data_IF_682163910882
#
_entry.id   IF_682163910882
#
_cell.length_a   1.000
_cell.length_b   1.000
_cell.length_c   1.000
_cell.angle_alpha   90.00
_cell.angle_beta   90.00
_cell.angle_gamma   90.00
#
_symmetry.space_group_name_H-M   'P 1'
#
loop_
_entity.id
_entity.type
_entity.pdbx_description
1 polymer ?
#
# COMPACT_ATOMS: atom_id res chain seq x y z
N UNK A 1 25.95 -34.21 -12.37
CA UNK A 1 26.06 -34.18 -10.81
C UNK A 1 26.74 -32.77 -10.40
N UNK A 2 27.56 -32.67 -10.84
CA UNK A 2 28.45 -31.66 -10.53
C UNK A 2 27.71 -30.10 -10.76
N UNK A 3 26.98 -30.02 -12.35
CA UNK A 3 26.33 -29.16 -12.96
C UNK A 3 25.33 -28.95 -12.07
N UNK A 4 24.45 -29.90 -11.54
CA UNK A 4 22.72 -29.88 -11.00
C UNK A 4 23.49 -28.64 -9.18
N UNK A 5 24.74 -28.66 -9.10
CA UNK A 5 25.13 -27.89 -7.82
C UNK A 5 25.27 -26.44 -8.36
N UNK A 6 25.85 -26.19 -9.25
CA UNK A 6 25.73 -25.01 -9.92
C UNK A 6 24.57 -24.51 -10.18
N UNK A 7 23.49 -25.37 -10.64
CA UNK A 7 22.55 -24.44 -10.99
C UNK A 7 21.66 -24.31 -9.42
N UNK A 8 22.03 -24.94 -8.54
CA UNK A 8 21.46 -24.35 -7.59
C UNK A 8 21.74 -23.10 -6.70
N UNK A 9 22.90 -22.86 -6.91
CA UNK A 9 23.49 -21.77 -5.83
C UNK A 9 23.20 -20.66 -7.09
N UNK A 10 23.06 -20.63 -8.24
CA UNK A 10 22.59 -19.35 -9.16
C UNK A 10 21.44 -19.23 -8.90
N UNK A 11 20.25 -20.48 -8.66
CA UNK A 11 19.19 -19.85 -7.97
C UNK A 11 18.99 -19.30 -6.68
N UNK A 12 20.14 -19.34 -5.95
CA UNK A 12 20.01 -19.54 -4.10
C UNK A 12 20.61 -18.06 -4.64
N UNK A 13 21.49 -17.21 -5.25
CA UNK A 13 21.51 -16.06 -5.73
C UNK A 13 20.52 -15.20 -6.00
N UNK A 14 19.62 -15.73 -7.10
CA UNK A 14 18.37 -14.94 -6.93
C UNK A 14 17.62 -14.60 -6.04
N UNK A 15 17.26 -15.69 -5.10
CA UNK A 15 17.01 -15.33 -4.27
C UNK A 15 17.01 -14.36 -2.90
N UNK A 16 18.41 -14.29 -3.14
CA UNK A 16 19.03 -13.57 -2.26
C UNK A 16 18.78 -11.79 -2.51
N UNK A 17 18.58 -11.75 -4.12
CA UNK A 17 17.93 -10.47 -4.52
C UNK A 17 17.09 -10.15 -4.50
N UNK A 18 16.05 -10.90 -4.23
CA UNK A 18 14.54 -10.86 -4.12
C UNK A 18 14.75 -10.58 -2.28
N UNK A 19 15.05 -11.01 -1.74
CA UNK A 19 15.13 -10.57 -0.32
C UNK A 19 15.27 -9.22 -0.09
N UNK A 20 15.63 -8.26 -0.86
CA UNK A 20 16.13 -7.16 -0.52
C UNK A 20 14.61 -6.06 -0.60
N UNK A 21 14.12 -6.71 -1.52
CA UNK A 21 12.66 -5.82 -1.37
C UNK A 21 11.70 -5.76 0.27
N UNK A 22 10.63 -5.03 0.58
CA UNK A 22 10.65 -4.82 1.81
C UNK A 22 8.99 -5.22 1.72
N UNK A 23 8.05 -5.31 2.81
CA UNK A 23 6.95 -5.02 2.50
C UNK A 23 6.09 -4.67 3.58
N UNK A 24 5.60 -3.86 2.93
CA UNK A 24 4.80 -2.86 4.24
C UNK A 24 3.03 -3.49 4.17
N UNK A 25 2.81 -3.72 5.87
CA UNK A 25 1.00 -3.62 6.02
C UNK A 25 0.55 -2.22 6.39
N UNK A 26 -0.30 -2.08 5.83
CA UNK A 26 -1.09 -0.68 6.05
C UNK A 26 -2.69 -1.43 6.59
N UNK A 27 -2.62 -0.95 7.62
CA UNK A 27 -4.17 -1.08 8.65
C UNK A 27 -4.62 0.34 8.14
N UNK A 28 -6.26 0.31 7.18
CA UNK A 28 -6.99 1.19 6.72
C UNK A 28 -7.88 1.32 8.08
N UNK A 29 -8.06 2.24 9.14
CA UNK A 29 -8.96 2.21 10.18
C UNK A 29 -10.15 3.20 10.13
N UNK A 30 -11.06 3.33 10.46
CA UNK A 30 -11.97 4.53 10.39
C UNK A 30 -12.69 4.28 9.64
N UNK A 31 -13.10 3.12 8.58
CA UNK A 31 -13.74 2.99 7.34
C UNK A 31 -15.03 2.83 7.60
N UNK A 32 -16.07 4.24 7.41
CA UNK A 32 -17.65 4.35 7.50
C UNK A 32 -18.47 3.34 6.88
N UNK A 33 -18.45 2.67 5.84
CA UNK A 33 -18.76 1.75 5.57
C UNK A 33 -18.46 0.23 4.26
N UNK A 34 -19.12 -0.60 3.80
CA UNK A 34 -18.49 -1.61 3.32
C UNK A 34 -18.51 -1.44 2.11
N UNK A 35 -18.64 -0.07 1.62
CA UNK A 35 -18.95 -0.11 0.50
C UNK A 35 -17.63 0.34 -0.65
N UNK A 36 -17.66 -0.23 -1.72
CA UNK A 36 -16.45 -0.26 -2.76
C UNK A 36 -15.34 -0.88 -2.25
N UNK A 37 -14.19 -0.11 -2.49
CA UNK A 37 -13.11 -0.59 -2.13
C UNK A 37 -12.10 0.56 -1.57
N UNK A 38 -10.93 -0.37 -0.92
CA UNK A 38 -10.12 0.98 -0.50
C UNK A 38 -9.26 1.00 -1.24
N UNK A 39 -8.44 2.07 -1.96
CA UNK A 39 -7.33 2.08 -2.88
C UNK A 39 -6.12 2.33 -1.80
N UNK A 40 -4.59 1.89 -2.32
CA UNK A 40 -3.56 2.79 -1.62
C UNK A 40 -2.82 2.62 -2.50
N UNK A 41 -1.88 3.89 -2.48
CA UNK A 41 -0.88 4.55 -3.56
C UNK A 41 0.37 4.77 -2.77
N UNK A 42 1.57 3.69 -2.96
CA UNK A 42 2.73 4.23 -1.94
C UNK A 42 3.78 4.73 -3.25
N UNK A 43 4.09 6.11 -3.07
CA UNK A 43 5.01 6.79 -3.77
C UNK A 43 6.59 6.76 -3.14
N UNK A 44 7.49 6.14 -4.46
CA UNK A 44 8.82 6.29 -3.86
C UNK A 44 9.49 7.22 -4.15
N UNK A 45 10.20 7.92 -3.85
CA UNK A 45 11.53 8.74 -4.40
C UNK A 45 12.18 8.29 -5.39
N UNK A 46 12.45 8.91 -6.41
CA UNK A 46 13.34 8.41 -8.00
C UNK A 46 12.46 7.20 -8.76
N UNK A 47 10.99 6.72 -8.54
CA UNK A 47 10.19 6.15 -8.93
C UNK A 47 9.60 6.30 -9.50
N UNK A 48 8.82 6.65 -10.81
CA UNK A 48 8.04 7.08 -11.74
C UNK A 48 6.70 6.81 -11.40
N UNK A 49 7.30 4.80 -11.25
CA UNK A 49 5.67 4.18 -11.03
C UNK A 49 5.36 3.93 -9.44
N UNK A 50 3.99 4.29 -9.11
CA UNK A 50 3.67 4.18 -7.75
C UNK A 50 3.58 2.54 -7.06
N UNK A 51 3.35 2.29 -5.98
CA UNK A 51 2.85 1.11 -6.10
C UNK A 51 1.86 0.73 -5.08
N UNK A 52 0.65 0.11 -6.24
CA UNK A 52 -0.50 0.40 -5.67
C UNK A 52 -1.08 -1.16 -5.27
N UNK A 53 -2.12 -0.77 -4.38
CA UNK A 53 -2.97 -1.74 -3.42
C UNK A 53 -4.41 -1.60 -3.38
N UNK A 54 -5.53 -2.69 -3.06
CA UNK A 54 -6.59 -2.60 -3.31
C UNK A 54 -6.55 -3.47 -1.95
N UNK A 55 -8.25 -3.43 -1.42
CA UNK A 55 -8.91 -4.32 -0.62
C UNK A 55 -10.34 -3.65 -1.06
N UNK A 56 -10.91 -5.36 -0.66
CA UNK A 56 -12.49 -4.62 -0.09
C UNK A 56 -12.91 -3.99 0.85
N UNK A 57 -13.59 -2.77 0.94
CA UNK A 57 -13.79 -1.93 2.23
C UNK A 57 -14.78 -2.84 3.40
N UNK A 58 -14.36 -2.65 3.99
CA UNK A 58 -15.17 -3.07 5.55
C UNK A 58 -15.17 -1.85 6.61
N UNK A 59 -16.66 -1.98 6.82
CA UNK A 59 -16.96 -0.85 8.22
C UNK A 59 -15.78 -1.48 9.31
N UNK A 60 -15.01 -0.46 10.00
CA UNK A 60 -13.97 -0.30 10.63
C UNK A 60 -12.73 -0.34 10.43
N UNK A 61 -12.11 -1.37 9.75
CA UNK A 61 -11.16 -1.81 9.62
C UNK A 61 -10.86 -2.85 8.42
N UNK A 62 -9.61 -2.72 7.19
CA UNK A 62 -8.89 -3.67 7.00
C UNK A 62 -7.64 -3.15 6.51
N UNK A 63 -6.53 -4.35 5.72
CA UNK A 63 -5.77 -4.43 6.09
C UNK A 63 -5.27 -5.12 4.30
N UNK A 64 -4.25 -3.72 3.95
CA UNK A 64 -3.57 -3.78 2.45
C UNK A 64 -1.81 -3.93 2.68
N UNK A 65 -1.53 -4.97 1.79
CA UNK A 65 -0.03 -5.32 1.96
C UNK A 65 0.50 -4.80 0.96
N UNK A 66 1.52 -3.91 0.51
CA UNK A 66 2.51 -3.85 -0.38
C UNK A 66 3.75 -4.45 -0.52
N UNK A 67 3.83 -5.17 -1.56
CA UNK A 67 5.48 -6.10 -1.36
C UNK A 67 6.30 -5.54 -2.59
N UNK A 68 7.23 -5.90 -2.63
CA UNK A 68 8.25 -5.61 -3.30
C UNK A 68 8.75 -4.18 -3.61
N UNK A 69 8.77 -3.21 -2.11
CA UNK A 69 9.35 -1.85 -2.11
C UNK A 69 10.65 -2.25 -1.96
N UNK A 70 11.32 -1.92 -2.56
CA UNK A 70 13.01 -1.44 -2.73
C UNK A 70 13.34 0.21 -2.28
N UNK A 71 13.10 0.44 -0.88
CA UNK A 71 13.28 1.63 -0.06
C UNK A 71 13.16 1.93 0.89
N UNK A 72 13.51 2.87 1.54
CA UNK A 72 13.68 3.04 3.29
C UNK A 72 12.31 3.63 3.37
N UNK A 73 11.56 4.53 2.53
CA UNK A 73 10.81 4.93 2.95
C UNK A 73 9.61 5.51 1.74
N UNK A 74 8.39 5.72 1.52
CA UNK A 74 7.44 5.47 0.90
C UNK A 74 6.37 7.05 1.34
N UNK A 75 5.79 7.90 0.62
CA UNK A 75 4.92 8.25 0.62
C UNK A 75 3.50 7.57 0.38
N UNK A 76 2.73 7.04 1.74
CA UNK A 76 1.51 6.48 1.29
C UNK A 76 0.09 7.13 1.60
N UNK A 77 -0.65 6.90 0.81
CA UNK A 77 -1.73 7.54 0.25
C UNK A 77 -2.90 6.53 0.31
N UNK A 78 -3.71 7.05 0.75
CA UNK A 78 -5.35 5.99 0.63
C UNK A 78 -6.73 6.49 0.54
N UNK A 79 -7.54 6.09 -0.16
CA UNK A 79 -9.02 6.64 0.00
C UNK A 79 -9.77 5.72 0.04
N UNK A 80 -11.23 5.90 0.22
CA UNK A 80 -12.41 5.04 0.21
C UNK A 80 -13.38 5.25 -1.24
N UNK A 81 -13.03 4.28 -2.04
CA UNK A 81 -13.46 4.06 -2.86
C UNK A 81 -15.09 3.90 -3.47
N UNK A 82 -16.17 4.66 -2.98
CA UNK A 82 -17.33 3.78 -2.23
C UNK A 82 -18.22 3.65 -3.70
N UNK A 83 -18.06 4.43 -4.70
CA UNK A 83 -19.09 4.18 -6.14
C UNK A 83 -17.95 3.47 -7.09
N UNK A 84 -16.62 2.98 -6.35
CA UNK A 84 -16.22 2.02 -7.49
C UNK A 84 -15.61 2.52 -8.88
N UNK A 85 -15.53 3.74 -8.88
CA UNK A 85 -15.19 4.59 -10.33
C UNK A 85 -13.27 4.59 -10.26
N UNK A 86 -12.52 4.33 -9.06
CA UNK A 86 -11.29 4.65 -9.10
C UNK A 86 -10.22 5.77 -8.88
N UNK A 87 -11.34 6.55 -8.99
CA UNK A 87 -11.14 8.04 -8.76
C UNK A 87 -11.75 8.90 -7.24
N UNK A 88 -10.50 9.57 -7.07
CA UNK A 88 -10.96 10.19 -5.56
C UNK A 88 -12.45 11.81 -6.27
N UNK A 89 -13.32 11.23 -5.49
CA UNK A 89 -14.31 12.43 -5.35
C UNK A 89 -13.68 13.65 -4.97
N UNK A 90 -14.21 14.53 -5.46
CA UNK A 90 -13.86 15.86 -4.49
C UNK A 90 -15.23 16.95 -5.27
N UNK A 91 -15.18 17.14 -3.55
CA UNK A 91 -16.38 18.37 -3.46
C UNK A 91 -15.90 19.69 -3.27
N UNK A 92 -16.41 20.28 -2.80
CA UNK A 92 -16.14 21.59 -2.72
C UNK A 92 -15.18 22.32 -1.33
N UNK A 93 -15.18 21.79 -0.37
CA UNK A 93 -13.97 21.59 0.46
C UNK A 93 -12.77 20.48 0.15
N UNK A 94 -12.88 20.10 -0.77
CA UNK A 94 -11.83 18.79 -1.44
C UNK A 94 -12.34 17.74 -1.12
N UNK A 95 -11.80 16.57 -0.83
CA UNK A 95 -12.17 15.11 -1.08
C UNK A 95 -13.40 14.87 -0.18
N UNK A 96 -14.42 14.14 -1.64
CA UNK A 96 -15.52 13.91 -0.97
C UNK A 96 -15.52 12.35 0.16
N UNK A 97 -14.56 11.92 -0.38
CA UNK A 97 -14.37 10.47 0.21
C UNK A 97 -13.63 10.64 1.16
N UNK A 98 -13.05 9.17 1.93
CA UNK A 98 -12.53 9.31 2.68
C UNK A 98 -11.04 8.91 2.49
N UNK A 99 -10.07 9.87 2.97
CA UNK A 99 -8.73 9.84 2.49
C UNK A 99 -8.07 9.73 3.62
N UNK A 100 -6.52 9.41 3.44
CA UNK A 100 -5.34 9.61 4.39
C UNK A 100 -4.33 9.74 3.76
N UNK A 101 -3.18 10.17 4.49
CA UNK A 101 -1.85 10.48 3.44
C UNK A 101 -1.17 10.12 4.77
N UNK A 102 0.35 9.79 4.40
CA UNK A 102 1.44 9.76 5.19
C UNK A 102 2.81 9.03 5.03
N UNK A 103 3.80 9.97 5.13
CA UNK A 103 5.27 9.56 4.42
C UNK A 103 5.56 8.24 5.76
N UNK A 104 5.62 7.06 5.38
CA UNK A 104 5.86 5.93 5.94
C UNK A 104 7.72 5.80 5.90
N UNK A 105 8.53 5.49 7.11
CA UNK A 105 9.66 5.04 7.10
C UNK A 105 9.53 3.28 6.95
N UNK A 106 10.78 2.40 6.49
CA UNK A 106 10.40 1.30 6.22
C UNK A 106 11.86 0.73 6.78
N UNK A 107 12.56 0.93 7.81
CA UNK A 107 13.63 0.14 8.56
C UNK A 107 13.94 -1.46 8.36
N UNK A 108 12.57 -1.64 7.99
CA UNK A 108 13.11 -3.56 8.10
C UNK A 108 12.71 -4.11 6.95
N UNK A 109 12.53 -5.45 6.54
CA UNK A 109 12.09 -6.07 5.96
C UNK A 109 10.80 -5.96 5.88
N UNK A 110 9.71 -6.35 6.84
CA UNK A 110 8.45 -5.73 7.22
C UNK A 110 8.16 -4.85 8.22
N UNK A 111 6.89 -3.89 7.66
CA UNK A 111 6.63 -3.09 8.19
C UNK A 111 5.40 -2.73 8.40
N UNK A 112 4.63 -1.95 9.58
CA UNK A 112 3.57 -2.32 9.08
C UNK A 112 3.21 -0.96 9.91
N UNK A 113 2.09 -0.23 9.85
CA UNK A 113 2.27 1.05 10.06
C UNK A 113 -0.01 0.93 9.81
N UNK A 114 -0.50 2.18 10.90
CA UNK A 114 -2.11 2.50 10.92
C UNK A 114 -2.34 3.92 10.63
N UNK A 115 -3.49 3.95 9.13
CA UNK A 115 -3.64 5.23 8.86
C UNK A 115 -5.48 4.92 8.75
N UNK A 116 -5.73 6.22 9.82
CA UNK A 116 -7.44 6.42 9.99
C UNK A 116 -7.39 7.26 8.70
N UNK A 117 -9.00 6.86 8.18
CA UNK A 117 -9.31 7.33 6.85
C UNK A 117 -10.41 8.87 7.83
N UNK A 118 -10.50 9.51 7.08
CA UNK A 118 -10.57 10.81 7.39
C UNK A 118 -12.18 11.22 5.93
N UNK A 119 -13.31 11.83 6.56
CA UNK A 119 -14.35 12.26 5.79
C UNK A 119 -15.03 12.96 5.38
N UNK A 120 -13.81 13.94 4.88
CA UNK A 120 -14.34 15.77 5.11
C UNK A 120 -15.50 15.96 5.01
N UNK A 121 -16.39 15.41 3.52
CA UNK A 121 -17.51 16.13 3.21
C UNK A 121 -19.27 15.94 3.85
N UNK A 122 -18.54 14.52 5.00
CA UNK A 122 -19.94 14.46 5.74
C UNK A 122 -19.61 16.00 6.73
N UNK A 123 -18.79 16.36 6.81
CA UNK A 123 -19.45 17.59 7.97
C UNK A 123 -20.26 18.98 6.92
#
# INVERSE_FOLDING_TARGET
>A
MKTLHLLLTAVFALASVAAAAKTLEITAADIRSDKGSILVMAKIAGQEQPVYGMSPAKSGKVVVTLEGIDADAAEVSLFHDEDGDYKMKMGERGPAEGYAAKKCKLPAERNAVTMKLYYPAEE
#
